data_IF_100569871673
#
_entry.id   IF_100569871673
#
_cell.length_a   1.000
_cell.length_b   1.000
_cell.length_c   1.000
_cell.angle_alpha   90.00
_cell.angle_beta   90.00
_cell.angle_gamma   90.00
#
_symmetry.space_group_name_H-M   'P 1'
#
loop_
_entity.id
_entity.type
_entity.pdbx_description
1 polymer ?
#
# COMPACT_ATOMS: atom_id res chain seq x y z
N UNK A 1 -8.92 -7.92 2.30
CA UNK A 1 -8.63 -6.76 1.75
C UNK A 1 -7.01 -6.37 1.17
N UNK A 2 -6.71 -6.17 0.10
CA UNK A 2 -5.49 -6.50 -0.49
C UNK A 2 -4.70 -5.08 -0.91
N UNK A 3 -3.87 -4.71 0.02
CA UNK A 3 -2.65 -3.65 -0.21
C UNK A 3 -2.18 -3.76 -1.67
N UNK A 4 -2.33 -2.40 -2.67
CA UNK A 4 -2.09 -2.56 -4.14
C UNK A 4 -0.46 -2.63 -3.66
N UNK A 5 0.34 -3.25 -4.27
CA UNK A 5 2.28 -3.13 -4.75
C UNK A 5 2.51 -3.05 -6.00
N UNK A 6 3.16 -1.71 -5.98
CA UNK A 6 3.92 -1.56 -7.62
C UNK A 6 4.95 -2.34 -7.57
N UNK A 7 5.40 -2.39 -8.42
CA UNK A 7 6.72 -3.38 -9.23
C UNK A 7 6.92 -2.28 -9.94
N UNK A 8 8.30 -1.95 -9.67
CA UNK A 8 9.10 -1.00 -10.72
C UNK A 8 10.43 -1.48 -10.68
N UNK A 9 10.64 -1.88 -12.56
CA UNK A 9 12.04 -2.27 -12.75
C UNK A 9 13.06 -0.84 -12.37
N UNK A 10 14.17 -0.87 -12.14
CA UNK A 10 15.46 -0.40 -12.34
C UNK A 10 16.12 -0.51 -12.67
N UNK A 11 17.62 -0.40 -13.16
CA UNK A 11 18.59 -0.22 -13.88
C UNK A 11 19.31 -1.73 -13.31
N UNK A 12 19.37 -2.29 -12.06
CA UNK A 12 19.98 -3.06 -11.72
C UNK A 12 19.10 -3.74 -10.17
N UNK A 13 17.79 -3.38 -10.13
CA UNK A 13 17.04 -3.94 -9.38
C UNK A 13 15.71 -3.77 -9.64
N UNK A 14 14.71 -4.24 -8.82
CA UNK A 14 13.02 -4.18 -8.46
C UNK A 14 13.27 -3.52 -8.01
N UNK A 15 12.00 -2.32 -7.79
CA UNK A 15 11.45 -1.80 -6.68
C UNK A 15 10.04 -1.85 -6.15
N UNK A 16 9.86 -2.22 -5.27
CA UNK A 16 8.36 -3.04 -4.72
C UNK A 16 7.80 -1.74 -3.97
N UNK A 17 7.21 -1.12 -4.19
CA UNK A 17 5.75 -0.37 -3.27
C UNK A 17 4.58 -0.52 -2.99
N UNK A 18 4.67 0.00 -1.43
CA UNK A 18 2.50 -0.09 -1.22
C UNK A 18 2.63 1.32 -0.55
N UNK A 19 1.42 1.87 -0.93
CA UNK A 19 0.90 2.83 -0.23
C UNK A 19 -0.21 2.21 0.72
N UNK A 20 0.62 2.66 2.31
CA UNK A 20 -0.21 1.99 3.32
C UNK A 20 -1.54 2.93 4.01
N UNK A 21 -1.52 3.97 4.50
CA UNK A 21 -1.90 4.95 4.87
C UNK A 21 -2.34 6.48 4.58
N UNK A 22 -3.56 6.95 4.08
CA UNK A 22 -3.79 8.33 3.87
C UNK A 22 -4.43 8.52 4.56
N UNK A 23 -4.23 10.47 5.17
CA UNK A 23 -4.99 11.61 6.13
C UNK A 23 -4.60 10.91 7.57
N UNK A 24 -3.37 10.47 7.67
CA UNK A 24 -2.89 10.35 8.85
C UNK A 24 -2.04 11.63 9.44
N UNK A 25 -2.67 12.13 10.76
CA UNK A 25 -1.46 13.15 11.22
C UNK A 25 -0.21 12.93 11.56
N UNK A 26 0.76 13.66 10.63
CA UNK A 26 2.57 13.51 11.30
C UNK A 26 2.53 13.96 12.17
N UNK A 27 2.44 13.02 13.21
CA UNK A 27 3.03 13.75 14.57
C UNK A 27 4.39 12.93 14.87
N UNK A 28 5.50 13.27 16.04
CA UNK A 28 6.55 12.73 16.46
C UNK A 28 6.60 11.08 16.79
N UNK A 29 5.65 11.02 17.33
CA UNK A 29 5.53 9.65 17.97
C UNK A 29 5.14 8.72 16.89
N UNK A 30 3.95 9.15 15.70
CA UNK A 30 4.01 8.16 14.49
C UNK A 30 5.28 7.70 13.89
N UNK A 31 6.22 8.70 13.88
CA UNK A 31 7.56 8.94 12.94
C UNK A 31 8.44 7.93 14.13
N UNK A 32 8.65 7.84 15.45
CA UNK A 32 8.85 7.16 16.73
C UNK A 32 8.75 5.85 15.86
N UNK A 33 7.35 5.80 16.33
CA UNK A 33 6.43 4.18 15.72
C UNK A 33 6.86 3.42 14.62
N UNK A 34 7.17 4.50 13.19
CA UNK A 34 7.49 4.18 12.13
C UNK A 34 9.12 3.67 12.06
N UNK A 35 9.82 4.25 12.90
CA UNK A 35 11.71 4.05 12.87
C UNK A 35 11.54 2.86 14.15
N UNK A 36 11.14 2.81 14.70
CA UNK A 36 11.33 1.38 15.70
C UNK A 36 10.30 0.18 15.54
N UNK A 37 9.50 0.31 15.86
CA UNK A 37 8.20 -1.07 15.90
C UNK A 37 7.80 -1.24 14.69
N UNK A 38 7.50 -0.30 13.99
CA UNK A 38 7.51 -1.07 12.32
C UNK A 38 8.37 -1.38 11.35
N UNK A 39 9.86 -0.70 12.17
CA UNK A 39 10.75 -0.92 10.53
C UNK A 39 11.56 -2.11 10.42
N UNK A 40 10.73 -3.20 10.18
CA UNK A 40 10.50 -4.87 9.86
C UNK A 40 9.91 -5.08 9.11
N UNK A 41 10.48 -6.05 7.84
CA UNK A 41 11.47 -6.73 7.31
C UNK A 41 11.91 -5.79 6.16
N UNK A 42 10.75 -4.63 5.73
CA UNK A 42 11.46 -3.96 4.49
C UNK A 42 11.89 -2.77 4.85
N UNK A 43 12.91 -2.00 4.38
CA UNK A 43 13.78 -1.06 4.90
C UNK A 43 12.78 0.52 4.62
N UNK A 44 12.45 0.23 3.80
CA UNK A 44 11.91 2.10 3.78
C UNK A 44 10.88 2.55 4.07
N UNK A 45 10.59 2.83 4.83
CA UNK A 45 9.29 3.40 4.99
C UNK A 45 9.34 4.73 4.82
N UNK A 46 8.41 5.47 4.28
CA UNK A 46 8.03 7.02 3.97
C UNK A 46 7.15 7.81 4.48
N UNK A 47 7.19 9.13 5.04
CA UNK A 47 5.83 9.54 5.27
C UNK A 47 5.97 10.84 4.57
N UNK A 48 4.68 11.52 3.67
CA UNK A 48 4.90 12.69 2.67
C UNK A 48 3.16 12.90 2.60
N UNK A 49 2.78 13.97 3.54
CA UNK A 49 1.58 15.01 3.21
C UNK A 49 0.39 13.88 3.89
N UNK A 50 0.43 13.35 5.25
CA UNK A 50 -0.20 12.37 5.84
C UNK A 50 0.03 11.19 4.81
N UNK A 51 0.78 10.49 4.20
CA UNK A 51 0.37 9.51 3.43
C UNK A 51 1.54 8.81 3.92
N UNK A 52 1.84 7.44 4.26
CA UNK A 52 2.81 6.45 4.35
C UNK A 52 2.82 5.00 3.51
N UNK A 53 3.74 5.24 3.39
CA UNK A 53 4.50 4.68 1.67
C UNK A 53 5.77 3.43 2.41
N UNK A 54 5.57 2.03 1.87
CA UNK A 54 6.35 1.48 1.94
C UNK A 54 7.72 0.88 0.88
N UNK A 55 8.74 0.66 0.88
CA UNK A 55 9.57 -0.30 -0.40
C UNK A 55 10.32 -0.84 -0.14
N UNK A 56 10.88 -1.37 -1.01
CA UNK A 56 11.74 -2.23 -1.00
C UNK A 56 12.59 -2.93 -2.41
N UNK A 57 13.76 -2.84 -2.31
CA UNK A 57 14.45 -2.87 -3.56
C UNK A 57 15.44 -4.20 -3.49
N UNK A 58 14.92 -5.04 -4.31
CA UNK A 58 15.70 -5.93 -5.01
C UNK A 58 16.24 -6.67 -5.67
N UNK A 59 17.47 -6.85 -5.88
CA UNK A 59 19.04 -6.73 -6.45
C UNK A 59 18.59 -7.91 -7.65
N UNK A 60 18.39 -7.37 -8.98
CA UNK A 60 18.52 -8.47 -10.46
C UNK A 60 19.71 -9.39 -10.16
N UNK A 61 20.68 -9.36 -9.51
CA UNK A 61 21.64 -10.14 -9.29
C UNK A 61 21.34 -11.35 -8.04
N UNK A 62 20.36 -11.20 -7.42
CA UNK A 62 19.69 -12.52 -6.84
C UNK A 62 18.23 -12.84 -6.90
N UNK A 63 18.14 -12.53 -8.48
CA UNK A 63 16.34 -12.52 -8.63
C UNK A 63 15.95 -14.04 -9.41
N UNK A 64 15.71 -15.23 -8.74
CA UNK A 64 15.02 -16.03 -9.17
C UNK A 64 13.48 -15.57 -8.84
N UNK A 65 12.11 -16.48 -9.73
CA UNK A 65 11.61 -16.78 -9.24
C UNK A 65 10.84 -17.26 -7.84
N UNK A 66 11.39 -17.74 -7.49
CA UNK A 66 10.81 -18.17 -5.87
C UNK A 66 11.43 -17.14 -5.13
N UNK A 67 12.52 -16.37 -4.97
CA UNK A 67 12.61 -15.46 -4.34
C UNK A 67 11.79 -14.21 -4.54
N UNK A 68 11.74 -13.82 -5.70
CA UNK A 68 10.80 -12.83 -6.07
C UNK A 68 9.28 -13.22 -5.47
N UNK A 69 8.76 -14.52 -5.85
CA UNK A 69 7.45 -14.98 -5.28
C UNK A 69 7.54 -14.47 -3.79
N UNK A 70 8.86 -15.21 -2.52
CA UNK A 70 8.45 -15.14 -1.39
C UNK A 70 9.32 -13.68 -0.80
N UNK A 71 9.11 -12.83 -1.50
CA UNK A 71 9.70 -11.19 -1.65
C UNK A 71 8.43 -10.37 -1.53
N UNK A 72 7.63 -10.52 -2.95
CA UNK A 72 6.11 -10.30 -3.06
C UNK A 72 4.95 -10.81 -2.15
N UNK A 73 5.40 -11.67 -1.62
CA UNK A 73 4.35 -12.69 -0.43
C UNK A 73 4.60 -11.60 0.96
N UNK A 74 6.21 -11.64 1.56
CA UNK A 74 6.59 -11.11 2.97
C UNK A 74 5.81 -9.56 2.31
N UNK A 75 6.08 -9.12 1.40
CA UNK A 75 5.86 -7.25 1.24
C UNK A 75 4.63 -7.25 1.28
N UNK A 76 3.67 -8.04 0.81
CA UNK A 76 2.25 -7.60 0.88
C UNK A 76 1.58 -8.17 2.23
N UNK A 77 2.36 -9.20 2.90
CA UNK A 77 1.30 -9.34 4.67
C UNK A 77 2.22 -7.45 5.34
N UNK A 78 3.63 -7.56 4.99
CA UNK A 78 3.94 -6.54 5.43
C UNK A 78 3.31 -5.17 5.67
N UNK A 79 3.05 -4.71 4.47
CA UNK A 79 2.03 -3.73 4.11
C UNK A 79 0.67 -4.01 3.93
N UNK A 80 -0.16 -5.05 4.67
CA UNK A 80 -1.48 -5.36 5.30
C UNK A 80 -1.30 -5.07 7.08
N UNK A 81 -0.26 -5.73 7.36
CA UNK A 81 -0.18 -5.39 8.47
C UNK A 81 0.35 -4.07 9.21
N UNK A 82 1.40 -3.12 8.38
CA UNK A 82 1.47 -2.12 8.91
C UNK A 82 0.39 -1.37 8.75
N UNK A 83 -0.52 -1.29 7.66
CA UNK A 83 -2.08 -0.39 7.27
C UNK A 83 -2.94 -1.03 8.81
N UNK A 84 -2.69 -2.40 9.44
CA UNK A 84 -3.65 -1.65 10.35
C UNK A 84 -3.61 -1.54 11.85
N UNK A 85 -2.34 -1.83 12.04
CA UNK A 85 -1.11 -1.53 13.12
C UNK A 85 -1.52 0.78 12.98
N UNK A 86 -0.65 0.99 12.15
CA UNK A 86 -1.20 2.34 11.85
C UNK A 86 -2.98 3.05 12.01
N UNK A 87 -3.40 2.39 11.55
CA UNK A 87 -4.91 2.78 11.32
C UNK A 87 -5.36 2.47 12.96
N UNK A 88 -5.03 1.74 13.78
CA UNK A 88 -5.31 1.37 14.96
C UNK A 88 -4.84 2.46 16.04
N UNK A 89 -3.99 2.67 15.44
CA UNK A 89 -2.79 3.33 16.80
C UNK A 89 -3.27 5.11 16.45
N UNK A 90 -3.03 5.63 15.01
CA UNK A 90 -2.91 7.17 14.83
C UNK A 90 -4.05 7.36 13.98
N UNK A 91 -5.11 6.29 13.39
CA UNK A 91 -6.08 6.50 12.71
C UNK A 91 -5.77 6.30 11.12
N UNK A 92 -6.19 7.32 10.03
CA UNK A 92 -6.31 7.03 9.08
C UNK A 92 -7.02 6.29 8.24
N UNK A 93 -6.90 6.49 6.99
CA UNK A 93 -7.53 5.27 5.90
C UNK A 93 -6.56 4.47 5.18
N UNK A 94 -6.92 3.46 5.17
CA UNK A 94 -6.01 2.20 4.18
C UNK A 94 -6.78 2.90 3.01
N UNK A 95 -5.66 2.82 2.17
CA UNK A 95 -5.76 2.90 0.38
C UNK A 95 -6.46 1.87 -0.43
N UNK A 96 -6.30 0.61 0.45
CA UNK A 96 -7.03 -0.36 -0.17
C UNK A 96 -8.84 -0.33 0.20
N UNK A 97 -9.10 0.56 0.99
CA UNK A 97 -10.85 0.91 1.67
C UNK A 97 -10.83 1.66 0.56
N UNK A 98 -10.43 2.65 0.47
CA UNK A 98 -10.64 4.25 -0.51
C UNK A 98 -10.77 3.52 -2.24
N UNK A 99 -9.71 2.76 -2.72
CA UNK A 99 -9.80 2.04 -3.98
C UNK A 99 -11.13 1.33 -4.24
N UNK A 100 -11.99 0.70 -3.18
CA UNK A 100 -12.98 0.00 -3.03
C UNK A 100 -14.44 0.97 -3.33
N UNK A 101 -14.00 2.47 -2.20
CA UNK A 101 -15.23 3.10 -2.13
C UNK A 101 -15.49 3.93 -3.77
N UNK A 102 -14.05 4.09 -4.28
CA UNK A 102 -14.51 4.79 -5.85
C UNK A 102 -14.67 3.49 -7.05
N UNK A 103 -14.14 2.18 -7.04
CA UNK A 103 -14.93 1.53 -7.33
C UNK A 103 -16.39 1.37 -7.42
N UNK A 104 -16.93 1.20 -6.40
CA UNK A 104 -18.31 0.93 -5.98
C UNK A 104 -19.10 2.28 -6.41
N UNK A 105 -18.91 3.40 -6.35
CA UNK A 105 -19.25 4.53 -6.51
C UNK A 105 -19.27 4.86 -8.33
N UNK A 106 -18.09 4.14 -9.19
CA UNK A 106 -18.15 4.12 -10.65
C UNK A 106 -18.78 3.02 -11.18
N UNK A 107 -19.07 1.90 -10.36
CA UNK A 107 -20.21 1.05 -10.74
C UNK A 107 -21.64 1.36 -10.50
N UNK A 108 -22.01 2.23 -9.42
CA UNK A 108 -23.27 2.88 -9.50
C UNK A 108 -23.67 3.61 -10.19
N UNK A 109 -22.67 4.85 -10.83
CA UNK A 109 -22.84 5.66 -12.24
C UNK A 109 -23.14 4.64 -13.12
N UNK A 110 -22.20 3.92 -13.30
CA UNK A 110 -22.69 3.04 -15.04
C UNK A 110 -24.32 2.71 -14.70
N UNK A 111 -24.40 2.13 -13.72
CA UNK A 111 -26.15 1.38 -13.64
C UNK A 111 -26.87 2.68 -13.61
N UNK A 112 -26.68 4.20 -13.45
CA UNK A 112 -27.41 4.52 -13.79
C UNK A 112 -27.61 5.35 -14.95
N UNK A 113 -26.90 4.91 -16.11
CA UNK A 113 -26.38 5.78 -17.61
C UNK A 113 -27.31 4.20 -18.34
N UNK A 114 -27.28 3.32 -17.74
CA UNK A 114 -27.97 2.02 -18.46
C UNK A 114 -29.27 1.68 -18.15
N UNK A 115 -30.05 2.32 -18.51
CA UNK A 115 -31.94 2.28 -18.97
C UNK A 115 -32.84 3.42 -18.68
N UNK A 116 -32.68 3.87 -20.15
CA UNK A 116 -34.11 4.21 -20.58
C UNK A 116 -34.63 3.18 -21.04
N UNK A 117 -35.74 2.23 -21.38
CA UNK A 117 -36.37 1.52 -22.39
C UNK A 117 -37.15 2.31 -22.90
N UNK A 118 -37.11 2.68 -24.30
CA UNK A 118 -37.76 3.39 -25.14
C UNK A 118 -38.93 2.57 -25.08
N UNK A 119 -40.15 3.03 -25.00
CA UNK A 119 -41.24 2.77 -25.34
C UNK A 119 -41.34 2.10 -26.85
#
# INVERSE_FOLDING_TARGET
RSTQIHIVPGDDNILFVADVIEGVQETPELYRYLLTDAAKPFGNVSVNSGRIFISYSLPIGTLDFNIFATILFQFSMYADWLDDKVKKRFGGKRIADLLEEIRKEDNSRRRTIGFHPTE
#
